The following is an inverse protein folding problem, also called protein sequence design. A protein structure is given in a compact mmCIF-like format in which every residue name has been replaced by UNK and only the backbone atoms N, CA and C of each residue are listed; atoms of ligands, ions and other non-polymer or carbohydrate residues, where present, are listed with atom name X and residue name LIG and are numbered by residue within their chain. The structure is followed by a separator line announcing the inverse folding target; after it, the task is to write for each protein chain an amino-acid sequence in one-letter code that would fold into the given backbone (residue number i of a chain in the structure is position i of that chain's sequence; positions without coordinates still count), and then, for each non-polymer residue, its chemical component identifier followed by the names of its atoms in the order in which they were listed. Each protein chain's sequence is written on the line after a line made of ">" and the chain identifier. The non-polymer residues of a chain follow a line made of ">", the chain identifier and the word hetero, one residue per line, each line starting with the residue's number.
data_IF_088430229265
#
_entry.id   IF_088430229265
#
_cell.length_a   1.000
_cell.length_b   1.000
_cell.length_c   1.000
_cell.angle_alpha   90.00
_cell.angle_beta   90.00
_cell.angle_gamma   90.00
#
_symmetry.space_group_name_H-M   'P 1'
#
loop_
_entity.id
_entity.type
_entity.pdbx_description
1 polymer ?
#
# COMPACT_ATOMS: atom_id res chain seq x y z
N UNK A 1 11.15 -36.54 -10.63
CA UNK A 1 9.83 -35.57 -9.91
C UNK A 1 10.47 -34.56 -8.29
N UNK A 2 11.88 -34.09 -8.70
CA UNK A 2 12.10 -33.61 -6.89
C UNK A 2 12.58 -32.02 -7.42
N UNK A 3 12.86 -31.31 -8.55
CA UNK A 3 13.34 -30.47 -8.38
C UNK A 3 12.11 -29.33 -8.14
N UNK A 4 11.16 -29.39 -8.41
CA UNK A 4 9.94 -28.60 -8.61
C UNK A 4 9.41 -27.56 -7.08
N UNK A 5 10.32 -29.36 -6.03
CA UNK A 5 9.20 -29.19 -5.15
C UNK A 5 10.64 -28.30 -3.95
N UNK A 6 11.82 -27.47 -4.26
CA UNK A 6 12.56 -26.84 -3.97
C UNK A 6 12.07 -25.34 -4.23
N UNK A 7 12.54 -25.52 -5.57
CA UNK A 7 11.88 -23.75 -6.29
C UNK A 7 10.49 -23.27 -5.93
N UNK A 8 9.39 -24.01 -5.35
CA UNK A 8 8.06 -23.48 -5.14
C UNK A 8 8.12 -23.43 -3.79
N UNK A 9 9.16 -23.59 -3.00
CA UNK A 9 9.84 -23.50 -1.58
C UNK A 9 10.50 -21.78 -1.51
N UNK A 10 11.47 -21.99 -1.98
CA UNK A 10 12.14 -20.53 -2.34
C UNK A 10 11.03 -19.59 -2.96
N UNK A 11 10.31 -19.91 -3.71
CA UNK A 11 8.55 -18.46 -4.19
C UNK A 11 7.98 -18.54 -2.86
N UNK A 12 7.95 -19.28 -2.17
CA UNK A 12 6.64 -19.74 -1.09
C UNK A 12 7.14 -18.15 0.49
N UNK A 13 8.57 -18.62 0.40
CA UNK A 13 9.53 -17.73 1.82
C UNK A 13 9.41 -16.27 0.73
N UNK A 14 9.74 -16.29 -0.88
CA UNK A 14 10.02 -15.16 -1.27
C UNK A 14 8.63 -13.69 -1.00
N UNK A 15 7.54 -14.97 -1.36
CA UNK A 15 6.23 -13.91 -1.20
C UNK A 15 5.89 -13.57 0.16
N UNK A 16 5.86 -14.77 0.70
CA UNK A 16 6.31 -14.00 2.71
C UNK A 16 7.06 -13.08 3.17
N UNK A 17 8.23 -12.42 2.94
CA UNK A 17 8.92 -12.04 2.92
C UNK A 17 8.75 -10.65 2.79
N UNK A 18 8.74 -10.78 1.46
CA UNK A 18 7.99 -9.43 0.72
C UNK A 18 6.64 -8.73 0.47
N UNK A 19 5.96 -9.70 1.53
CA UNK A 19 4.42 -9.27 1.84
C UNK A 19 4.38 -8.85 3.24
N UNK A 20 5.10 -9.72 3.87
CA UNK A 20 5.79 -8.63 5.19
C UNK A 20 6.29 -7.38 5.27
N UNK A 21 7.31 -7.11 4.31
CA UNK A 21 7.97 -6.34 4.46
C UNK A 21 6.92 -5.28 3.98
N UNK A 22 5.88 -5.75 3.09
CA UNK A 22 4.82 -4.23 3.00
C UNK A 22 4.02 -4.45 3.68
N UNK A 23 3.59 -5.30 4.39
CA UNK A 23 2.54 -4.78 5.99
C UNK A 23 3.77 -4.13 6.96
N UNK A 24 5.06 -4.35 7.04
CA UNK A 24 5.40 -3.31 8.03
C UNK A 24 5.59 -1.71 7.61
N UNK A 25 5.98 -1.70 5.58
CA UNK A 25 6.07 -0.27 5.58
C UNK A 25 4.71 0.41 5.66
N UNK A 26 3.42 -0.47 5.19
CA UNK A 26 2.32 0.08 5.29
C UNK A 26 2.22 0.66 6.78
N UNK A 27 2.31 0.03 7.77
CA UNK A 27 2.41 0.26 9.59
C UNK A 27 3.00 1.36 9.78
N UNK A 28 4.35 1.37 9.25
CA UNK A 28 4.65 2.67 9.03
C UNK A 28 4.13 3.82 8.44
N UNK A 29 3.81 4.09 7.43
CA UNK A 29 3.46 4.95 7.00
C UNK A 29 2.22 5.90 7.55
N UNK A 30 1.07 4.57 8.07
CA UNK A 30 -0.01 5.06 8.42
C UNK A 30 0.48 5.84 10.42
N UNK A 31 1.53 5.10 10.85
CA UNK A 31 2.16 5.99 12.22
C UNK A 31 2.67 6.96 11.92
N UNK A 32 3.13 7.64 10.41
CA UNK A 32 4.00 8.55 10.00
C UNK A 32 2.67 9.78 9.84
N UNK A 33 1.72 9.22 9.23
CA UNK A 33 0.03 10.13 8.25
C UNK A 33 -0.39 9.90 9.92
N UNK A 34 -0.59 9.69 10.63
CA UNK A 34 -1.02 9.84 12.10
C UNK A 34 -0.48 10.52 13.09
N UNK A 35 0.82 10.38 13.33
CA UNK A 35 2.05 11.30 13.60
C UNK A 35 1.77 13.02 13.20
N UNK A 36 2.24 12.98 11.93
CA UNK A 36 2.17 14.56 11.40
C UNK A 36 0.58 14.61 11.73
N UNK A 37 -0.53 14.28 11.74
CA UNK A 37 -2.21 14.49 11.97
C UNK A 37 -1.90 15.11 13.39
N UNK A 38 -2.13 14.39 14.58
CA UNK A 38 -2.23 14.44 15.89
C UNK A 38 -0.57 15.19 16.87
N UNK A 39 0.62 14.81 16.13
CA UNK A 39 1.73 15.57 16.82
C UNK A 39 1.30 16.81 16.85
N UNK A 40 0.76 17.45 16.52
CA UNK A 40 0.62 19.28 16.70
C UNK A 40 1.49 19.82 15.62
N UNK A 41 2.40 19.51 15.21
CA UNK A 41 3.45 19.88 13.75
C UNK A 41 2.44 20.79 13.03
N UNK A 42 1.57 20.29 12.41
CA UNK A 42 0.79 20.88 11.39
C UNK A 42 0.32 22.14 11.84
N UNK A 43 0.15 22.74 13.19
CA UNK A 43 -0.63 24.06 13.52
C UNK A 43 0.65 25.12 13.87
N UNK A 44 2.09 24.58 14.10
CA UNK A 44 3.19 24.96 13.93
C UNK A 44 3.45 25.95 12.10
N UNK A 45 3.43 24.89 10.82
CA UNK A 45 3.14 25.14 9.63
C UNK A 45 2.04 26.07 8.98
N UNK A 46 0.25 25.80 9.57
CA UNK A 46 -0.62 26.29 9.69
C UNK A 46 -0.39 27.66 9.77
N UNK A 47 0.26 28.47 10.60
CA UNK A 47 0.32 29.97 10.74
C UNK A 47 0.99 30.89 9.86
N UNK A 48 1.59 30.45 8.64
CA UNK A 48 2.29 30.79 7.66
C UNK A 48 1.60 30.62 6.35
N UNK A 49 0.35 31.11 6.00
CA UNK A 49 0.14 31.25 4.55
C UNK A 49 0.07 30.33 3.45
N UNK A 50 -1.13 30.59 3.16
CA UNK A 50 -1.76 29.44 2.02
C UNK A 50 -2.36 27.33 2.76
N UNK A 51 -3.75 27.74 2.49
CA UNK A 51 -4.19 26.39 2.23
C UNK A 51 -4.12 25.34 2.80
N UNK A 52 -4.27 25.05 4.04
CA UNK A 52 -4.54 23.89 4.70
C UNK A 52 -4.57 22.54 4.23
N UNK A 53 -5.53 22.82 3.57
CA UNK A 53 -6.94 21.77 3.02
C UNK A 53 -6.38 20.83 2.10
N UNK A 54 -5.25 21.00 1.21
CA UNK A 54 -4.81 19.99 0.28
C UNK A 54 -3.40 19.51 0.91
N UNK A 55 -2.89 19.84 1.74
CA UNK A 55 -1.78 19.35 2.54
C UNK A 55 -2.79 18.35 3.61
N UNK A 56 -4.02 18.51 4.13
CA UNK A 56 -4.49 17.48 5.06
C UNK A 56 -5.35 16.84 4.35
N UNK A 57 -5.76 16.31 2.66
CA UNK A 57 -6.11 15.87 1.29
C UNK A 57 -4.99 14.37 1.60
N UNK A 58 -3.47 15.38 1.41
CA UNK A 58 -2.48 14.78 1.40
C UNK A 58 -2.14 13.72 2.26
N UNK A 59 -2.69 14.45 3.87
CA UNK A 59 -2.04 12.73 5.17
C UNK A 59 -3.44 11.91 4.51
N UNK A 60 -4.46 12.34 4.66
CA UNK A 60 -5.80 11.45 4.12
C UNK A 60 -5.68 10.62 3.22
N UNK A 61 -4.66 11.12 2.20
CA UNK A 61 -3.96 9.74 1.04
C UNK A 61 -3.17 8.80 1.38
N UNK A 62 -2.21 9.39 2.27
CA UNK A 62 -1.44 8.53 2.25
C UNK A 62 -1.13 7.90 3.84
N UNK A 63 -2.40 8.20 4.75
CA UNK A 63 -2.88 7.13 5.46
C UNK A 63 -3.51 5.89 4.84
N UNK A 64 -4.65 6.52 3.75
CA UNK A 64 -5.51 5.51 3.19
C UNK A 64 -4.73 4.65 1.84
N UNK A 65 -3.61 5.27 1.38
CA UNK A 65 -2.78 4.11 0.60
C UNK A 65 -1.81 3.24 1.56
N UNK A 66 -1.63 3.91 2.88
CA UNK A 66 -0.97 3.21 4.12
C UNK A 66 -1.44 1.81 4.53
N UNK A 67 -3.08 2.04 4.69
CA UNK A 67 -3.93 1.30 4.73
C UNK A 67 -4.11 -0.29 4.15
N UNK A 68 -4.30 0.04 2.64
CA UNK A 68 -4.71 -0.35 1.42
C UNK A 68 -2.97 -1.54 1.52
N UNK A 69 -1.70 -1.00 1.83
CA UNK A 69 -0.56 -1.55 1.84
C UNK A 69 -0.50 -2.51 2.56
N UNK A 70 -0.75 -1.75 3.74
CA UNK A 70 -1.11 -3.00 4.78
C UNK A 70 -2.48 -4.12 5.04
N UNK A 71 -3.43 -3.81 4.55
CA UNK A 71 -4.35 -4.81 3.75
C UNK A 71 -3.49 -5.84 3.27
N UNK A 72 -3.21 -5.36 1.91
CA UNK A 72 -2.56 -6.08 0.95
C UNK A 72 -1.38 -6.84 1.42
N UNK A 73 -0.96 -7.04 2.05
CA UNK A 73 0.61 -6.98 3.58
C UNK A 73 -0.27 -8.42 3.93
N UNK A 74 -1.40 -7.65 4.46
CA UNK A 74 -1.66 -9.24 5.73
C UNK A 74 -2.12 -10.10 4.98
N UNK A 75 -3.32 -10.14 3.49
CA UNK A 75 -4.08 -10.98 2.39
C UNK A 75 -3.08 -11.96 2.18
N UNK A 76 -1.76 -11.66 1.61
CA UNK A 76 -0.96 -12.26 1.11
C UNK A 76 0.18 -13.17 1.99
N UNK A 77 0.27 -12.81 3.44
CA UNK A 77 0.51 -13.19 4.64
C UNK A 77 -0.34 -14.44 4.92
N UNK A 78 -1.69 -14.44 4.96
CA UNK A 78 -2.89 -15.11 5.02
C UNK A 78 -2.27 -16.40 3.92
N UNK A 79 -2.52 -15.73 3.18
CA UNK A 79 -2.35 -16.76 1.34
C UNK A 79 -0.96 -17.65 1.41
N UNK A 80 0.29 -17.08 1.95
CA UNK A 80 1.38 -17.71 2.00
C UNK A 80 1.08 -18.68 2.74
N UNK A 81 0.56 -18.91 4.10
CA UNK A 81 0.32 -19.23 5.17
C UNK A 81 -0.58 -20.91 4.66
N UNK A 82 -1.82 -20.42 4.47
CA UNK A 82 -3.13 -21.51 4.00
C UNK A 82 -2.87 -22.56 2.61
N UNK A 83 -1.77 -22.06 2.14
CA UNK A 83 -1.36 -23.48 1.05
C UNK A 83 -2.40 -23.23 -0.23
N UNK A 84 -3.53 -22.26 -0.16
CA UNK A 84 -4.70 -22.77 -0.87
C UNK A 84 -4.72 -21.35 -1.98
N UNK A 85 -4.64 -21.68 -3.39
CA UNK A 85 -4.78 -21.22 -4.18
C UNK A 85 -6.08 -19.70 -4.53
N UNK A 86 -7.24 -20.09 -4.04
CA UNK A 86 -7.85 -18.73 -3.69
C UNK A 86 -7.32 -17.91 -3.16
N UNK A 87 -6.30 -18.02 -1.97
CA UNK A 87 -6.25 -16.16 -1.59
C UNK A 87 -4.73 -15.85 -2.15
N UNK A 88 -3.75 -16.54 -2.75
CA UNK A 88 -2.93 -15.97 -3.69
C UNK A 88 -3.50 -15.70 -5.36
N UNK A 89 -5.11 -16.03 -5.56
CA UNK A 89 -5.83 -15.79 -6.83
C UNK A 89 -5.93 -14.07 -5.97
N UNK A 90 -6.75 -13.65 -5.01
CA UNK A 90 -7.35 -12.60 -4.08
C UNK A 90 -6.26 -11.54 -3.86
N UNK A 91 -4.90 -11.75 -3.66
CA UNK A 91 -3.14 -11.28 -4.01
C UNK A 91 -3.62 -10.71 -5.50
N UNK A 92 -3.27 -11.46 -6.24
CA UNK A 92 -3.34 -11.35 -7.79
C UNK A 92 -4.47 -10.46 -8.18
N UNK A 93 -5.69 -10.58 -7.91
CA UNK A 93 -6.58 -9.68 -8.20
C UNK A 93 -6.68 -8.54 -7.72
N UNK A 94 -6.30 -8.33 -6.09
CA UNK A 94 -6.15 -7.22 -5.72
C UNK A 94 -4.79 -6.16 -6.42
N UNK A 95 -3.84 -7.12 -6.65
CA UNK A 95 -2.88 -6.30 -7.30
C UNK A 95 -3.32 -5.86 -8.68
N UNK A 96 -3.82 -6.46 -9.77
CA UNK A 96 -4.32 -5.92 -10.88
C UNK A 96 -5.51 -4.84 -10.69
N UNK A 97 -6.57 -4.67 -9.76
CA UNK A 97 -7.17 -3.85 -9.37
C UNK A 97 -6.57 -2.78 -9.27
N UNK A 98 -5.12 -2.59 -8.30
CA UNK A 98 -3.93 -1.32 -8.01
C UNK A 98 -3.67 -0.88 -8.87
N UNK A 99 -3.14 -1.90 -9.98
CA UNK A 99 -2.71 -1.70 -11.50
C UNK A 99 -3.48 -0.76 -12.17
N UNK A 100 -4.52 -1.49 -12.25
CA UNK A 100 -5.67 -0.58 -13.32
C UNK A 100 -5.57 0.92 -12.64
N UNK A 101 -6.29 0.86 -11.17
CA UNK A 101 -6.24 2.66 -10.28
C UNK A 101 -5.04 3.23 -10.79
N UNK A 102 -3.93 3.01 -10.67
CA UNK A 102 -2.76 3.78 -10.80
C UNK A 102 -2.71 4.26 -12.24
N UNK A 103 -3.05 3.32 -13.28
CA UNK A 103 -2.55 3.73 -15.07
C UNK A 103 -3.84 4.14 -15.06
N UNK A 104 -5.49 4.35 -14.49
CA UNK A 104 -6.36 5.70 -14.64
C UNK A 104 -6.27 6.81 -14.26
N UNK A 105 -5.36 6.49 -12.54
CA UNK A 105 -5.39 7.62 -12.16
C UNK A 105 -3.84 8.85 -12.94
N UNK A 106 -3.02 7.88 -13.62
CA UNK A 106 -1.98 8.51 -14.15
C UNK A 106 -2.15 8.94 -15.39
N UNK A 107 -3.23 8.29 -16.02
CA UNK A 107 -4.00 8.83 -17.40
C UNK A 107 -4.93 10.41 -16.96
N UNK A 108 -5.62 10.09 -15.89
CA UNK A 108 -6.44 11.04 -15.68
C UNK A 108 -5.59 12.74 -15.22
N UNK A 109 -4.64 12.41 -14.31
CA UNK A 109 -3.83 13.36 -13.78
C UNK A 109 -2.70 13.48 -15.54
N UNK A 110 -2.81 13.15 -16.20
CA UNK A 110 -1.58 13.63 -17.57
C UNK A 110 -2.87 14.59 -18.19
N UNK A 111 -4.03 13.84 -18.34
CA UNK A 111 -5.00 14.75 -19.36
C UNK A 111 -5.40 16.24 -18.95
N UNK A 112 -5.49 16.05 -17.01
CA UNK A 112 -5.83 17.22 -16.47
C UNK A 112 -4.92 18.09 -16.38
N UNK A 113 -3.54 17.88 -17.16
CA UNK A 113 -2.44 18.38 -16.81
C UNK A 113 -2.07 19.75 -18.09
N UNK A 114 -3.19 19.60 -18.72
CA UNK A 114 -3.49 20.90 -20.10
C UNK A 114 -4.21 21.19 -19.87
N UNK A 115 -5.07 21.62 -18.92
CA UNK A 115 -6.22 23.07 -18.71
C UNK A 115 -5.57 23.45 -16.94
#
# INVERSE_FOLDING_TARGET
>A
MGRFRGGLRCIKYLLLGFNLLFWLAGSAVIGFGLWFRFGGTIKDFSSEDKSPEYFYMGLYVLVGAGALMMAVGFFGCCGAMRESQCVLGSFFTCLLVIFAAEVTTGVFAFIGKDV
#
